data_IF_472737525733
#
_entry.id   IF_472737525733
#
_cell.length_a   1.000
_cell.length_b   1.000
_cell.length_c   1.000
_cell.angle_alpha   90.00
_cell.angle_beta   90.00
_cell.angle_gamma   90.00
#
_symmetry.space_group_name_H-M   'P 1'
#
loop_
_entity.id
_entity.type
_entity.pdbx_description
1 polymer ?
#
# COMPACT_ATOMS: atom_id res chain seq x y z
N UNK A 1 -4.74 89.93 34.56
CA UNK A 1 -3.48 89.28 34.89
C UNK A 1 -4.26 87.92 35.85
N UNK A 2 -5.49 88.13 36.69
CA UNK A 2 -6.38 87.18 37.12
C UNK A 2 -6.96 86.24 36.36
N UNK A 3 -7.18 86.84 35.37
CA UNK A 3 -8.16 86.05 34.50
C UNK A 3 -7.60 85.13 33.23
N UNK A 4 -6.46 85.37 33.66
CA UNK A 4 -5.29 84.95 32.55
C UNK A 4 -4.39 83.51 33.22
N UNK A 5 -4.70 83.66 34.56
CA UNK A 5 -4.65 82.79 35.42
C UNK A 5 -5.57 81.27 35.22
N UNK A 6 -6.88 81.78 35.63
CA UNK A 6 -7.75 80.53 35.80
C UNK A 6 -7.74 79.94 34.52
N UNK A 7 -7.80 80.41 33.11
CA UNK A 7 -7.72 80.20 32.21
C UNK A 7 -6.38 78.90 32.10
N UNK A 8 -5.14 79.03 32.53
CA UNK A 8 -4.16 78.46 32.38
C UNK A 8 -4.01 77.42 33.44
N UNK A 9 -5.09 77.43 34.75
CA UNK A 9 -4.85 76.15 35.25
C UNK A 9 -6.43 75.26 34.74
N UNK A 10 -7.17 75.63 33.90
CA UNK A 10 -7.96 74.88 33.36
C UNK A 10 -7.06 73.96 32.63
N UNK A 11 -7.04 74.43 31.78
CA UNK A 11 -5.85 74.07 30.13
C UNK A 11 -4.53 72.66 31.03
N UNK A 12 -3.88 73.15 32.18
CA UNK A 12 -3.64 72.26 32.84
C UNK A 12 -4.19 71.30 33.35
N UNK A 13 -5.21 71.32 33.81
CA UNK A 13 -6.31 69.91 34.41
C UNK A 13 -6.76 69.03 33.08
N UNK A 14 -7.13 69.91 32.13
CA UNK A 14 -7.23 69.25 30.73
C UNK A 14 -6.05 68.19 30.40
N UNK A 15 -4.81 68.93 30.30
CA UNK A 15 -3.78 68.55 29.95
C UNK A 15 -3.32 66.95 30.90
N UNK A 16 -3.74 67.07 32.38
CA UNK A 16 -3.30 66.21 32.98
C UNK A 16 -4.17 64.65 32.95
N UNK A 17 -5.74 65.75 32.72
CA UNK A 17 -6.68 64.47 32.38
C UNK A 17 -6.09 63.42 30.87
N UNK A 18 -5.76 64.21 29.93
CA UNK A 18 -5.20 63.73 28.54
C UNK A 18 -4.26 62.60 29.18
N UNK A 19 -3.12 63.32 29.85
CA UNK A 19 -2.12 62.52 30.18
C UNK A 19 -2.15 61.14 30.94
N UNK A 20 -3.09 61.62 31.88
CA UNK A 20 -3.92 60.33 32.53
C UNK A 20 -4.30 58.96 31.27
N UNK A 21 -5.23 59.66 30.74
CA UNK A 21 -5.92 58.18 29.43
C UNK A 21 -4.64 57.89 29.04
N UNK A 22 -4.04 58.74 27.75
CA UNK A 22 -2.59 58.11 27.63
C UNK A 22 -1.94 57.17 28.16
N UNK A 23 -1.76 57.55 29.63
CA UNK A 23 -1.02 56.58 30.44
C UNK A 23 -1.63 54.99 30.37
N UNK A 24 -2.96 55.03 30.30
CA UNK A 24 -3.94 53.86 30.93
C UNK A 24 -4.00 53.64 29.48
N UNK A 25 -4.54 53.74 28.01
CA UNK A 25 -4.11 53.08 26.89
C UNK A 25 -2.21 52.51 26.89
N UNK A 26 -1.53 53.23 26.76
CA UNK A 26 0.02 53.14 26.81
C UNK A 26 0.25 51.71 27.45
N UNK A 27 -0.70 51.19 28.88
CA UNK A 27 -0.37 50.54 29.46
C UNK A 27 -1.41 49.37 29.11
N UNK A 28 -2.20 49.42 28.33
CA UNK A 28 -3.01 48.55 27.85
C UNK A 28 -2.32 47.67 26.60
N UNK A 29 -1.84 48.60 25.93
CA UNK A 29 -1.16 48.04 24.58
C UNK A 29 0.38 47.55 24.97
N UNK A 30 1.00 47.64 25.91
CA UNK A 30 2.14 47.24 26.88
C UNK A 30 2.28 45.73 26.87
N UNK A 31 1.05 45.60 27.64
CA UNK A 31 0.37 44.23 28.06
C UNK A 31 -0.28 43.78 26.56
N UNK A 32 -0.76 43.92 26.15
CA UNK A 32 -1.48 43.22 24.66
C UNK A 32 -0.06 42.82 23.85
N UNK A 33 0.87 43.91 23.60
CA UNK A 33 2.19 43.51 23.23
C UNK A 33 2.81 42.23 23.15
N UNK A 34 3.06 42.23 25.09
CA UNK A 34 3.47 41.57 25.55
C UNK A 34 3.07 39.59 25.45
N UNK A 35 1.63 40.05 25.10
CA UNK A 35 0.85 38.79 24.87
C UNK A 35 0.70 38.33 23.47
N UNK A 36 1.07 38.99 22.62
CA UNK A 36 1.30 38.73 21.41
C UNK A 36 2.61 38.35 21.05
N UNK A 37 3.88 38.63 21.68
CA UNK A 37 5.23 38.21 21.85
C UNK A 37 5.16 36.83 22.08
N UNK A 38 4.40 36.70 23.42
CA UNK A 38 4.32 35.20 23.88
C UNK A 38 3.79 34.06 22.89
N UNK A 39 2.78 34.52 22.01
CA UNK A 39 1.83 33.99 21.08
C UNK A 39 2.88 33.40 20.15
N UNK A 40 3.89 34.42 19.63
CA UNK A 40 4.72 34.04 18.55
C UNK A 40 5.62 32.94 18.50
N UNK A 41 6.01 33.00 20.20
CA UNK A 41 7.01 32.47 20.82
C UNK A 41 6.34 31.04 20.78
N UNK A 42 5.20 30.66 21.49
CA UNK A 42 4.54 28.97 21.09
C UNK A 42 4.31 28.66 19.69
N UNK A 43 4.26 29.47 19.21
CA UNK A 43 3.59 29.58 17.30
C UNK A 43 5.39 28.89 16.84
N UNK A 44 6.18 29.87 17.13
CA UNK A 44 7.47 29.45 17.00
C UNK A 44 7.96 27.86 16.99
N UNK A 45 7.79 27.81 18.26
CA UNK A 45 8.28 26.14 18.57
C UNK A 45 7.22 25.24 17.64
N UNK A 46 5.92 25.51 17.60
CA UNK A 46 5.25 24.51 17.10
C UNK A 46 6.05 24.35 15.81
N UNK A 47 5.60 25.49 15.04
CA UNK A 47 6.38 25.97 13.40
C UNK A 47 7.87 24.56 13.42
N UNK A 48 8.43 24.48 14.74
CA UNK A 48 10.02 23.86 14.39
C UNK A 48 9.51 22.61 14.41
N UNK A 49 8.25 22.27 15.80
CA UNK A 49 8.17 20.82 16.20
C UNK A 49 7.45 20.17 14.73
N UNK A 50 6.55 21.00 14.13
CA UNK A 50 6.17 19.96 12.81
C UNK A 50 6.88 20.06 11.54
N UNK A 51 8.25 20.72 11.59
CA UNK A 51 9.51 20.78 10.63
C UNK A 51 10.59 19.51 11.21
N UNK A 52 10.42 19.12 12.41
CA UNK A 52 11.51 18.01 12.27
C UNK A 52 10.17 16.45 12.40
N UNK A 53 9.35 17.03 12.60
CA UNK A 53 8.11 15.51 12.27
C UNK A 53 7.90 15.52 10.72
N UNK A 54 7.92 16.68 10.11
CA UNK A 54 8.12 16.26 8.29
C UNK A 54 9.29 15.75 8.05
N UNK A 55 10.60 16.52 8.44
CA UNK A 55 11.73 15.39 8.14
C UNK A 55 11.86 14.43 8.96
N UNK A 56 11.31 13.63 9.81
CA UNK A 56 11.17 11.79 10.02
C UNK A 56 10.21 11.29 9.03
N UNK A 57 9.42 12.04 8.80
CA UNK A 57 8.50 11.59 7.73
C UNK A 57 9.13 11.54 6.73
N UNK A 58 9.92 12.19 6.16
CA UNK A 58 10.30 12.05 4.54
C UNK A 58 11.20 10.94 4.47
N UNK A 59 12.25 11.16 5.81
CA UNK A 59 13.15 10.21 5.73
C UNK A 59 12.38 8.59 5.87
N UNK A 60 11.42 8.45 6.30
CA UNK A 60 10.91 7.01 6.17
C UNK A 60 9.96 6.56 5.05
N UNK A 61 9.75 7.74 4.53
CA UNK A 61 9.07 7.60 3.37
C UNK A 61 10.38 7.53 2.41
N UNK A 62 11.71 7.83 1.88
CA UNK A 62 12.73 7.75 1.70
C UNK A 62 13.31 6.11 1.85
N UNK A 63 13.17 5.75 3.12
CA UNK A 63 13.55 4.27 3.29
C UNK A 63 12.32 3.03 2.49
N UNK A 64 11.08 3.42 2.60
CA UNK A 64 9.89 2.51 2.42
C UNK A 64 10.27 2.64 0.42
N UNK A 65 10.21 3.74 0.14
CA UNK A 65 10.59 3.86 -1.23
C UNK A 65 11.46 3.02 -1.86
N UNK A 66 12.95 3.11 -0.85
CA UNK A 66 13.68 2.06 -1.52
C UNK A 66 13.58 1.01 -1.61
N UNK A 67 12.88 0.30 -0.07
CA UNK A 67 12.37 -1.13 0.04
C UNK A 67 11.47 -1.69 -1.39
N UNK A 68 10.76 -0.69 -1.59
CA UNK A 68 9.73 -0.83 -2.35
C UNK A 68 10.69 -1.29 -3.83
N UNK A 69 11.48 -0.14 -4.18
CA UNK A 69 12.12 -0.34 -5.31
C UNK A 69 13.00 -1.92 -5.39
N UNK A 70 13.40 -2.29 -4.16
CA UNK A 70 14.69 -3.38 -4.48
C UNK A 70 13.47 -4.81 -4.25
N UNK A 71 12.05 -4.62 -3.80
CA UNK A 71 11.40 -5.57 -4.04
C UNK A 71 10.95 -6.29 -5.46
N UNK A 72 10.43 -4.42 -6.21
CA UNK A 72 9.61 -4.55 -7.54
C UNK A 72 10.98 -4.27 -8.26
N UNK A 73 12.18 -4.52 -8.13
CA UNK A 73 13.27 -4.79 -8.88
C UNK A 73 13.11 -5.88 -10.13
N UNK A 74 13.36 -5.72 -10.83
CA UNK A 74 12.69 -6.59 -12.26
C UNK A 74 13.58 -7.95 -12.32
N UNK A 75 14.57 -8.13 -11.50
CA UNK A 75 15.15 -9.76 -10.99
C UNK A 75 13.98 -10.29 -10.31
N UNK A 76 12.78 -9.81 -9.31
CA UNK A 76 12.16 -10.55 -8.49
C UNK A 76 11.04 -10.54 -9.35
N UNK A 77 10.40 -9.56 -9.88
CA UNK A 77 9.43 -10.01 -11.00
C UNK A 77 9.18 -11.08 -12.00
N UNK A 78 10.67 -11.08 -13.04
CA UNK A 78 10.84 -11.78 -13.85
C UNK A 78 11.53 -13.30 -13.05
N UNK A 79 12.10 -13.74 -12.40
CA UNK A 79 12.12 -14.57 -11.46
C UNK A 79 10.58 -15.05 -11.05
N UNK A 80 9.76 -14.34 -10.35
CA UNK A 80 8.57 -14.66 -10.50
C UNK A 80 7.86 -15.51 -11.47
N UNK A 81 7.56 -14.46 -12.24
CA UNK A 81 7.27 -15.01 -13.93
C UNK A 81 7.44 -16.39 -14.46
N UNK A 82 9.17 -16.49 -14.45
CA UNK A 82 9.69 -17.86 -14.74
C UNK A 82 9.11 -18.69 -13.83
N UNK A 83 9.20 -18.49 -12.47
CA UNK A 83 9.09 -19.94 -11.83
C UNK A 83 7.21 -20.05 -12.01
N UNK A 84 5.99 -19.16 -12.06
CA UNK A 84 4.97 -19.43 -12.53
C UNK A 84 5.03 -20.04 -14.24
N UNK A 85 5.48 -19.70 -15.07
CA UNK A 85 5.66 -20.77 -16.25
C UNK A 85 5.82 -21.78 -15.90
N UNK A 86 6.99 -22.49 -14.88
CA UNK A 86 7.40 -23.55 -14.71
C UNK A 86 6.68 -24.18 -13.87
N UNK A 87 5.95 -23.71 -13.24
CA UNK A 87 4.57 -24.28 -12.42
C UNK A 87 3.68 -24.99 -13.60
N UNK A 88 3.09 -24.14 -14.44
CA UNK A 88 1.99 -23.90 -15.87
C UNK A 88 2.62 -25.30 -16.12
N UNK A 89 3.89 -25.54 -16.72
CA UNK A 89 4.25 -27.06 -17.47
C UNK A 89 4.27 -27.75 -16.72
N UNK A 90 5.16 -28.00 -15.12
CA UNK A 90 4.96 -28.43 -14.59
C UNK A 90 2.98 -29.01 -14.35
N UNK A 91 2.11 -28.47 -14.21
CA UNK A 91 0.65 -28.49 -14.23
C UNK A 91 0.02 -29.08 -15.55
N UNK A 92 0.55 -28.99 -16.81
CA UNK A 92 0.03 -29.48 -17.89
C UNK A 92 0.71 -30.86 -18.18
N UNK A 93 1.88 -31.75 -17.96
CA UNK A 93 2.76 -32.45 -17.77
C UNK A 93 1.38 -33.68 -17.07
N UNK A 94 0.76 -32.99 -15.81
CA UNK A 94 -0.29 -33.85 -15.34
C UNK A 94 -1.66 -34.20 -15.62
N UNK A 95 -1.97 -33.18 -17.20
CA UNK A 95 -3.08 -33.10 -17.46
C UNK A 95 -3.19 -34.42 -18.59
N UNK A 96 -4.39 -34.99 -18.73
CA UNK A 96 -4.28 -35.86 -19.29
C UNK A 96 -4.56 -35.03 -20.90
N UNK A 97 -3.90 -35.98 -21.90
CA UNK A 97 -3.44 -35.95 -23.13
C UNK A 97 -4.86 -35.63 -24.41
N UNK A 98 -5.57 -36.10 -24.07
CA UNK A 98 -6.89 -36.28 -24.37
C UNK A 98 -8.07 -35.17 -24.19
N UNK A 99 -8.24 -34.62 -23.06
CA UNK A 99 -8.92 -33.69 -22.86
C UNK A 99 -8.32 -32.36 -22.59
N UNK A 100 -7.24 -32.86 -22.14
CA UNK A 100 -6.45 -31.21 -21.74
C UNK A 100 -6.59 -30.34 -20.45
N UNK A 101 -7.40 -31.26 -19.67
CA UNK A 101 -7.94 -30.34 -18.74
C UNK A 101 -8.39 -31.39 -16.93
N UNK A 102 -8.65 -32.36 -17.43
CA UNK A 102 -8.80 -33.15 -16.04
C UNK A 102 -6.94 -33.79 -15.86
N UNK A 103 -6.94 -34.01 -14.50
CA UNK A 103 -5.75 -35.17 -14.17
C UNK A 103 -5.50 -36.40 -14.52
N UNK A 104 -4.43 -36.90 -15.24
CA UNK A 104 -4.25 -38.19 -14.89
C UNK A 104 -4.67 -39.04 -13.54
N UNK A 105 -5.40 -40.32 -14.13
CA UNK A 105 -5.84 -40.91 -13.07
C UNK A 105 -5.78 -42.29 -13.33
N UNK A 106 -5.75 -42.58 -14.36
CA UNK A 106 -5.37 -43.82 -15.01
C UNK A 106 -4.53 -44.33 -15.93
N UNK A 107 -3.56 -45.44 -15.80
CA UNK A 107 -2.71 -45.90 -16.50
C UNK A 107 -3.31 -47.32 -17.08
N UNK A 108 -3.04 -47.40 -18.71
CA UNK A 108 -3.10 -48.50 -19.11
C UNK A 108 -2.27 -49.36 -19.61
N UNK A 109 -1.83 -50.31 -18.38
CA UNK A 109 -0.82 -51.42 -18.27
C UNK A 109 -0.23 -52.26 -19.27
N UNK A 110 -0.37 -52.24 -20.68
CA UNK A 110 0.07 -52.70 -21.11
C UNK A 110 1.48 -51.75 -22.27
N UNK A 111 0.63 -50.26 -22.26
CA UNK A 111 1.56 -49.59 -23.35
C UNK A 111 1.89 -48.08 -21.56
N UNK A 112 1.58 -48.38 -20.58
CA UNK A 112 1.81 -47.29 -19.61
C UNK A 112 1.06 -45.80 -19.56
N UNK A 113 0.66 -45.60 -20.99
CA UNK A 113 0.30 -43.91 -20.97
C UNK A 113 -0.87 -43.96 -19.91
N UNK A 114 -0.75 -42.72 -19.37
CA UNK A 114 -1.52 -42.19 -18.45
C UNK A 114 -2.57 -41.33 -18.92
N UNK A 115 -3.85 -41.27 -18.58
CA UNK A 115 -5.31 -40.37 -18.98
C UNK A 115 -5.90 -40.13 -17.96
N UNK A 116 -7.08 -39.56 -17.30
CA UNK A 116 -7.87 -39.22 -17.08
C UNK A 116 -9.00 -40.42 -17.36
N UNK A 117 -9.81 -41.25 -15.93
CA UNK A 117 -10.68 -41.86 -15.92
C UNK A 117 -12.03 -41.52 -17.09
N UNK A 118 -12.52 -40.42 -16.87
CA UNK A 118 -13.51 -40.29 -18.20
C UNK A 118 -13.13 -40.20 -19.47
N UNK A 119 -12.03 -40.06 -20.06
CA UNK A 119 -11.61 -40.59 -21.24
C UNK A 119 -11.24 -41.68 -21.71
N UNK A 120 -10.52 -42.74 -20.42
CA UNK A 120 -10.85 -43.95 -20.85
C UNK A 120 -12.10 -45.12 -20.66
N UNK A 121 -12.69 -44.31 -20.18
CA UNK A 121 -14.60 -45.10 -19.75
C UNK A 121 -14.70 -45.10 -21.31
N UNK A 122 -14.93 -43.40 -21.28
CA UNK A 122 -15.78 -43.35 -22.95
C UNK A 122 -14.87 -43.91 -24.24
N UNK A 123 -13.72 -44.56 -24.09
CA UNK A 123 -13.02 -44.74 -25.12
C UNK A 123 -13.85 -46.31 -25.60
N UNK A 124 -13.73 -47.31 -24.18
CA UNK A 124 -14.48 -48.42 -23.82
C UNK A 124 -15.64 -48.42 -24.29
N UNK A 125 -16.91 -47.82 -23.95
CA UNK A 125 -17.88 -47.49 -24.04
C UNK A 125 -17.69 -48.06 -25.54
N UNK A 126 -17.56 -46.57 -26.34
CA UNK A 126 -17.32 -46.48 -27.85
C UNK A 126 -16.61 -47.49 -28.33
N UNK A 127 -16.00 -48.46 -27.90
CA UNK A 127 -15.74 -50.29 -28.20
C UNK A 127 -14.31 -49.67 -29.13
N UNK A 128 -13.87 -48.54 -29.06
CA UNK A 128 -12.66 -47.89 -29.18
C UNK A 128 -11.42 -48.63 -28.35
N UNK A 129 -10.90 -49.87 -28.76
CA UNK A 129 -10.29 -50.88 -28.10
C UNK A 129 -8.51 -50.11 -28.33
N UNK A 130 -8.39 -48.93 -28.15
CA UNK A 130 -7.04 -48.69 -28.83
C UNK A 130 -6.34 -47.54 -28.04
N UNK A 131 -5.12 -47.46 -27.45
CA UNK A 131 -4.95 -46.66 -26.72
C UNK A 131 -4.73 -45.16 -27.57
N UNK A 132 -5.49 -43.94 -26.51
CA UNK A 132 -5.57 -42.66 -27.53
C UNK A 132 -3.95 -41.81 -27.75
N UNK A 133 -2.95 -42.33 -26.99
CA UNK A 133 -1.77 -42.26 -27.22
C UNK A 133 -0.76 -42.76 -27.83
N UNK A 134 -0.63 -43.95 -28.20
CA UNK A 134 -0.07 -45.20 -29.14
C UNK A 134 -0.52 -45.93 -30.06
N UNK A 135 -1.83 -46.08 -29.75
CA UNK A 135 -2.66 -47.04 -30.86
C UNK A 135 -3.16 -48.56 -29.81
N UNK A 136 -2.23 -48.96 -29.01
CA UNK A 136 -1.99 -50.58 -28.32
C UNK A 136 -3.34 -50.99 -27.92
N UNK A 137 -3.75 -51.44 -27.87
CA UNK A 137 -5.29 -52.81 -27.97
C UNK A 137 -4.86 -52.83 -26.54
N UNK A 138 -6.24 -52.51 -26.01
CA UNK A 138 -6.58 -52.14 -24.53
C UNK A 138 -8.03 -52.53 -24.30
N UNK A 139 -8.19 -53.32 -22.80
CA UNK A 139 -9.44 -53.56 -22.55
C UNK A 139 -9.73 -53.15 -21.07
N UNK A 140 -10.48 -53.49 -20.71
CA UNK A 140 -11.05 -53.44 -19.11
C UNK A 140 -10.04 -53.17 -17.90
N UNK A 141 -9.73 -54.67 -18.30
CA UNK A 141 -8.63 -55.59 -17.35
C UNK A 141 -7.68 -54.59 -17.46
N UNK A 142 -7.36 -54.13 -18.45
CA UNK A 142 -5.78 -53.29 -18.49
C UNK A 142 -5.72 -51.98 -18.22
N UNK A 143 -6.68 -51.42 -17.25
CA UNK A 143 -7.26 -50.03 -16.67
C UNK A 143 -7.12 -50.45 -15.76
N UNK A 144 -6.12 -49.30 -14.94
CA UNK A 144 -5.70 -49.40 -13.42
C UNK A 144 -5.94 -47.95 -12.82
N UNK A 145 -6.24 -47.51 -11.48
CA UNK A 145 -5.94 -46.44 -11.03
C UNK A 145 -4.43 -46.27 -10.28
N UNK A 146 -3.97 -44.92 -10.89
CA UNK A 146 -3.01 -44.35 -10.20
C UNK A 146 -3.40 -43.48 -9.13
N UNK A 147 -2.59 -42.81 -7.97
CA UNK A 147 -2.12 -41.93 -7.35
C UNK A 147 -1.03 -41.31 -7.84
N UNK A 148 -1.18 -40.10 -8.34
CA UNK A 148 0.05 -39.21 -9.24
C UNK A 148 -0.31 -37.90 -7.92
#
# INVERSE_FOLDING_TARGET
>A
MAVTLEAAKWELADAEKELKMLKSTVLSSEKEHEQILRKIDDIQIELDNERRERKKLDEELMELNRTVAELTSETGEAAIQKLQEEIKDCKAILKCGVCLDRVKEVVIVKCFHLFCNQCIQRNLELRHRKCPGCGTAFGQNDVRFVKI
#
